data_IF_734559013316
#
_entry.id   IF_734559013316
#
_cell.length_a   1.000
_cell.length_b   1.000
_cell.length_c   1.000
_cell.angle_alpha   90.00
_cell.angle_beta   90.00
_cell.angle_gamma   90.00
#
_symmetry.space_group_name_H-M   'P 1'
#
loop_
_entity.id
_entity.type
_entity.pdbx_description
1 polymer ?
#
# COMPACT_ATOMS: atom_id res chain seq x y z
N UNK A 1 -6.36 10.53 8.89
CA UNK A 1 -6.04 10.28 7.70
C UNK A 1 -7.33 9.83 6.78
N UNK A 2 -7.73 9.55 5.57
CA UNK A 2 -9.16 9.06 5.56
C UNK A 2 -9.27 8.02 5.95
N UNK A 3 -10.62 7.75 5.82
CA UNK A 3 -10.83 6.17 6.83
C UNK A 3 -10.77 5.04 5.99
N UNK A 4 -10.51 5.62 4.48
CA UNK A 4 -10.70 3.96 3.95
C UNK A 4 -8.59 3.65 3.73
N UNK A 5 -7.97 4.37 3.70
CA UNK A 5 -6.32 4.26 4.19
C UNK A 5 -6.04 3.85 5.38
N UNK A 6 -6.91 4.59 6.20
CA UNK A 6 -7.04 4.09 8.01
C UNK A 6 -7.09 2.44 7.92
N UNK A 7 -8.54 2.25 7.61
CA UNK A 7 -8.98 0.37 7.58
C UNK A 7 -8.33 -0.03 6.94
N UNK A 8 -7.47 0.01 5.67
CA UNK A 8 -6.37 -0.39 5.16
C UNK A 8 -5.66 -0.90 5.68
N UNK A 9 -4.89 0.15 6.42
CA UNK A 9 -3.38 0.16 7.43
C UNK A 9 -3.68 -1.11 8.54
N UNK A 10 -4.68 -0.56 9.05
CA UNK A 10 -5.41 -1.60 9.74
C UNK A 10 -5.54 -3.10 9.60
N UNK A 11 -5.97 -3.16 8.57
CA UNK A 11 -6.55 -4.55 7.91
C UNK A 11 -4.96 -5.34 7.92
N UNK A 12 -4.16 -4.56 7.08
CA UNK A 12 -2.54 -5.20 6.77
C UNK A 12 -2.55 -5.46 7.95
N UNK A 13 -2.03 -4.40 8.68
CA UNK A 13 -1.37 -4.68 10.32
C UNK A 13 -2.00 -5.94 11.19
N UNK A 14 -3.38 -6.12 10.65
CA UNK A 14 -3.78 -7.36 11.82
C UNK A 14 -3.59 -8.50 11.14
N UNK A 15 -3.34 -8.32 9.97
CA UNK A 15 -2.96 -10.11 8.76
C UNK A 15 -1.86 -9.70 8.85
N UNK A 16 -1.02 -9.01 9.24
CA UNK A 16 0.68 -9.18 9.13
C UNK A 16 1.05 -8.71 10.00
N UNK A 17 0.80 -8.66 10.83
CA UNK A 17 1.76 -8.38 12.31
C UNK A 17 3.07 -8.66 12.51
N UNK A 18 3.46 -9.51 12.30
CA UNK A 18 5.08 -10.08 12.69
C UNK A 18 6.05 -8.66 11.75
N UNK A 19 6.89 -8.07 13.03
CA UNK A 19 7.44 -7.30 12.21
C UNK A 19 6.88 -5.92 11.02
N UNK A 20 5.74 -5.70 11.55
CA UNK A 20 5.16 -4.60 11.06
C UNK A 20 5.95 -3.13 10.88
N UNK A 21 6.30 -3.00 9.59
CA UNK A 21 7.10 -2.10 9.51
C UNK A 21 8.46 -1.65 9.37
N UNK A 22 8.59 -3.34 9.29
CA UNK A 22 10.42 -3.65 8.89
C UNK A 22 10.30 -4.60 7.21
N UNK A 23 11.06 -3.77 6.55
CA UNK A 23 10.86 -4.33 4.92
C UNK A 23 11.61 -5.33 5.12
N UNK A 24 12.42 -6.11 5.72
CA UNK A 24 12.99 -7.14 5.12
C UNK A 24 12.63 -8.04 5.92
N UNK A 25 12.12 -8.23 7.07
CA UNK A 25 11.49 -8.91 8.08
C UNK A 25 10.00 -9.41 7.92
N UNK A 26 9.03 -8.42 7.62
CA UNK A 26 7.52 -8.32 7.55
C UNK A 26 7.07 -7.30 6.52
N UNK A 27 6.16 -6.78 7.02
CA UNK A 27 5.56 -5.49 5.87
C UNK A 27 5.36 -4.15 6.16
N UNK A 28 6.10 -3.53 5.45
CA UNK A 28 6.12 -2.12 5.70
C UNK A 28 5.28 -1.63 4.18
N UNK A 29 4.36 -1.09 4.40
CA UNK A 29 3.65 -0.04 3.36
C UNK A 29 3.77 1.73 3.35
N UNK A 30 3.89 2.16 2.27
CA UNK A 30 3.95 4.05 2.25
C UNK A 30 2.70 4.42 1.50
N UNK A 31 1.96 4.63 1.67
CA UNK A 31 0.79 5.67 0.71
C UNK A 31 1.29 6.91 0.43
N UNK A 32 1.63 7.28 -1.22
CA UNK A 32 2.04 8.54 -2.02
C UNK A 32 0.81 8.77 -2.31
N UNK A 33 1.11 10.52 -2.20
CA UNK A 33 0.05 11.31 -3.32
C UNK A 33 1.44 12.15 -4.48
N UNK A 34 0.72 12.86 -4.95
CA UNK A 34 1.07 12.95 -6.09
C UNK A 34 2.93 13.99 -5.94
N UNK A 35 3.09 15.21 -4.75
CA UNK A 35 3.99 15.59 -4.13
C UNK A 35 4.75 15.40 -3.08
N UNK A 36 4.43 13.94 -2.66
CA UNK A 36 5.04 13.66 -0.81
C UNK A 36 5.60 12.20 -1.05
N UNK A 37 5.73 11.55 -0.33
CA UNK A 37 5.70 10.20 0.36
C UNK A 37 5.70 10.45 1.65
N UNK A 38 4.09 10.07 2.33
CA UNK A 38 3.29 9.64 3.12
C UNK A 38 3.85 8.75 3.90
N UNK A 39 4.74 7.93 4.64
CA UNK A 39 4.57 7.15 5.62
C UNK A 39 5.52 7.63 6.69
N UNK A 40 5.83 8.84 7.27
CA UNK A 40 6.76 8.30 8.91
C UNK A 40 5.04 8.82 9.85
N UNK A 41 5.07 8.41 11.18
CA UNK A 41 4.00 8.13 11.71
C UNK A 41 3.35 10.15 11.86
N UNK A 42 3.88 11.00 11.76
CA UNK A 42 3.89 12.21 11.98
C UNK A 42 2.78 13.45 11.03
N UNK A 43 2.55 13.06 9.97
CA UNK A 43 1.86 13.91 9.21
C UNK A 43 0.65 13.76 9.41
N UNK A 44 -0.29 15.03 9.75
CA UNK A 44 -1.94 14.46 10.28
C UNK A 44 -2.58 14.74 9.12
N UNK A 45 -2.36 14.65 7.49
CA UNK A 45 -3.83 14.93 7.09
C UNK A 45 -3.33 14.13 5.44
N UNK A 46 -3.73 13.16 5.16
CA UNK A 46 -3.54 12.77 4.02
C UNK A 46 -5.40 12.54 3.01
N UNK A 47 -5.16 13.86 2.19
CA UNK A 47 -6.63 14.01 1.51
C UNK A 47 -6.59 12.82 0.35
N UNK A 48 -7.60 12.33 0.41
CA UNK A 48 -7.50 11.04 -0.70
C UNK A 48 -7.56 11.34 -1.92
N UNK A 49 -8.25 12.43 -2.53
CA UNK A 49 -8.10 13.05 -3.78
C UNK A 49 -6.81 13.27 -4.22
N UNK A 50 -5.59 13.17 -4.02
CA UNK A 50 -4.56 13.60 -4.20
C UNK A 50 -3.50 11.91 -4.18
N UNK A 51 -4.26 10.79 -3.85
CA UNK A 51 -3.73 9.48 -3.84
C UNK A 51 -3.16 9.31 -5.15
N UNK A 52 -1.63 8.80 -4.96
CA UNK A 52 -0.57 8.57 -6.24
C UNK A 52 -0.42 7.40 -6.47
N UNK A 53 -0.56 5.96 -4.90
CA UNK A 53 0.29 4.93 -4.94
C UNK A 53 0.46 4.13 -3.89
N UNK A 54 0.73 3.30 -3.39
CA UNK A 54 0.96 2.54 -2.52
C UNK A 54 2.21 1.89 -3.15
N UNK A 55 3.63 2.13 -2.10
CA UNK A 55 4.47 1.51 -1.93
C UNK A 55 4.47 0.23 -1.30
N UNK A 56 5.06 -1.02 -0.93
CA UNK A 56 4.44 -2.61 -0.83
C UNK A 56 6.43 -2.74 -0.61
N UNK A 57 7.08 -3.06 0.91
CA UNK A 57 7.94 -3.56 1.00
C UNK A 57 7.81 -5.55 1.92
N UNK A 58 8.14 -6.25 1.44
CA UNK A 58 7.60 -7.23 1.98
C UNK A 58 8.79 -8.60 1.55
N UNK A 59 9.40 -8.50 2.87
CA UNK A 59 10.69 -9.68 3.07
C UNK A 59 11.39 -9.63 1.96
N UNK A 60 12.29 -8.45 2.04
CA UNK A 60 13.20 -8.15 0.50
C UNK A 60 12.24 -8.15 -0.73
N UNK A 61 11.04 -8.08 -0.40
CA UNK A 61 10.22 -7.86 -1.88
C UNK A 61 9.61 -6.32 -2.05
N UNK A 62 9.83 -5.67 -3.36
CA UNK A 62 9.49 -4.38 -3.18
C UNK A 62 8.37 -4.26 -4.62
N UNK A 63 7.30 -3.57 -4.46
CA UNK A 63 6.39 -3.44 -5.29
C UNK A 63 5.58 -2.24 -4.79
N UNK A 64 5.08 -1.70 -5.94
CA UNK A 64 4.10 -0.64 -6.06
C UNK A 64 2.92 -0.41 -6.78
N UNK A 65 2.07 0.08 -6.44
CA UNK A 65 0.61 0.41 -6.95
C UNK A 65 0.16 1.43 -7.17
N UNK A 66 0.49 2.20 -8.61
CA UNK A 66 0.53 3.25 -8.55
C UNK A 66 -0.70 3.48 -9.43
N UNK A 67 -1.39 5.10 -9.73
CA UNK A 67 -1.93 5.16 -10.63
C UNK A 67 -1.74 6.45 -11.76
N UNK A 68 -2.06 6.67 -12.98
CA UNK A 68 -1.23 7.51 -14.08
C UNK A 68 -2.79 8.31 -14.58
N UNK A 69 -4.16 7.80 -14.41
CA UNK A 69 -5.31 8.62 -14.90
C UNK A 69 -6.57 8.52 -13.98
N UNK A 70 -6.27 8.32 -12.50
CA UNK A 70 -6.27 8.08 -11.13
C UNK A 70 -8.13 6.68 -11.52
N UNK A 71 -8.32 6.48 -12.60
CA UNK A 71 -9.35 4.56 -12.34
C UNK A 71 -8.27 3.71 -12.93
N UNK A 72 -6.91 4.00 -13.55
CA UNK A 72 -5.93 2.96 -14.38
C UNK A 72 -5.26 2.83 -13.03
N UNK A 73 -4.75 1.44 -12.92
CA UNK A 73 -3.44 0.98 -11.88
C UNK A 73 -2.39 0.11 -12.59
N UNK A 74 -1.54 0.66 -12.37
CA UNK A 74 -0.14 -0.35 -12.73
C UNK A 74 -0.09 -0.95 -11.30
N UNK A 75 0.60 -2.31 -11.45
CA UNK A 75 1.24 -2.81 -10.30
C UNK A 75 2.48 -3.50 -11.12
N UNK A 76 3.70 -2.79 -10.39
CA UNK A 76 4.89 -2.97 -10.75
C UNK A 76 6.01 -3.81 -9.35
N UNK A 77 6.77 -4.77 -9.87
CA UNK A 77 7.36 -5.70 -9.06
C UNK A 77 8.79 -5.30 -8.97
N UNK A 78 9.57 -5.11 -8.18
CA UNK A 78 11.42 -4.55 -8.86
C UNK A 78 11.81 -5.51 -8.15
N UNK A 79 11.41 -6.51 -7.34
CA UNK A 79 12.84 -7.48 -6.69
C UNK A 79 11.57 -8.89 -7.26
N UNK A 80 12.66 -10.42 -7.21
CA UNK A 80 11.57 -11.19 -7.52
C UNK A 80 10.95 -12.17 -6.07
N UNK A 81 9.83 -12.40 -6.52
CA UNK A 81 8.99 -12.99 -5.37
C UNK A 81 9.58 -14.09 -5.38
N UNK A 82 9.72 -15.19 -4.14
CA UNK A 82 9.69 -16.13 -3.61
C UNK A 82 8.28 -16.65 -3.48
N UNK A 83 9.00 -18.25 -4.10
CA UNK A 83 7.01 -18.89 -4.07
C UNK A 83 6.33 -18.81 -2.91
N UNK A 84 7.23 -19.33 -1.67
CA UNK A 84 6.56 -19.01 -0.04
C UNK A 84 6.18 -17.61 0.01
N UNK A 85 6.19 -16.74 -0.60
CA UNK A 85 5.89 -15.12 -0.27
C UNK A 85 4.93 -15.04 -1.60
N UNK A 86 4.93 -15.68 -2.67
CA UNK A 86 4.09 -15.26 -3.62
C UNK A 86 2.41 -15.11 -2.75
N UNK A 87 2.10 -15.92 -2.60
CA UNK A 87 0.29 -15.79 -1.61
C UNK A 87 0.23 -14.83 -0.43
N UNK A 88 1.16 -14.55 0.06
CA UNK A 88 1.29 -13.78 0.96
C UNK A 88 0.88 -12.37 -0.22
N UNK A 89 2.13 -11.87 -1.18
CA UNK A 89 2.17 -10.92 -1.82
C UNK A 89 0.56 -10.61 -2.29
N UNK A 90 0.08 -11.54 -2.75
CA UNK A 90 -0.95 -11.39 -3.21
C UNK A 90 -2.43 -11.05 -2.51
N UNK A 91 -2.16 -11.53 -1.26
CA UNK A 91 -3.13 -11.25 -0.10
C UNK A 91 -3.01 -9.37 0.27
N UNK A 92 -1.67 -8.82 0.07
CA UNK A 92 -1.04 -7.76 0.37
C UNK A 92 -2.42 -6.94 -0.66
N UNK A 93 -1.83 -7.16 -1.82
CA UNK A 93 -2.25 -6.86 -2.98
C UNK A 93 -4.53 -6.72 -3.10
N UNK A 94 -4.48 -7.99 -2.63
CA UNK A 94 -6.19 -7.91 -2.73
C UNK A 94 -6.57 -7.05 -1.22
N UNK A 95 -5.70 -6.91 -0.43
CA UNK A 95 -6.50 -5.80 0.80
C UNK A 95 -6.05 -3.96 0.46
N UNK A 96 -5.40 -4.60 -0.38
CA UNK A 96 -4.98 -2.48 -0.96
C UNK A 96 -6.36 -2.44 -2.04
N UNK A 97 -6.20 -3.57 -2.95
CA UNK A 97 -7.36 -3.18 -4.00
C UNK A 97 -8.85 -3.19 -3.51
N UNK A 98 -8.78 -3.84 -1.95
CA UNK A 98 -10.17 -3.98 -1.43
C UNK A 98 -10.61 -2.40 -0.90
N UNK A 99 -9.63 -1.87 -0.74
CA UNK A 99 -9.93 0.01 0.39
C UNK A 99 -9.69 1.17 -0.67
N UNK A 100 -8.65 0.72 -2.03
CA UNK A 100 -8.51 1.19 -2.84
C UNK A 100 -10.09 1.28 -3.78
N UNK A 101 -11.00 0.44 -4.06
CA UNK A 101 -11.93 -0.03 -4.73
C UNK A 101 -13.43 1.05 -4.08
N UNK A 102 -12.68 1.70 -2.45
CA UNK A 102 -14.09 2.19 -1.94
C UNK A 102 -13.35 3.71 -2.02
N UNK A 103 -12.87 4.29 -2.47
CA UNK A 103 -12.25 5.54 -2.37
C UNK A 103 -12.92 6.24 -3.77
N UNK A 104 -13.25 7.64 -3.26
CA UNK A 104 -13.97 8.58 -4.14
C UNK A 104 -12.94 9.50 -4.62
N UNK A 105 -12.31 8.93 -5.36
CA UNK A 105 -11.18 9.81 -6.75
C UNK A 105 -12.28 10.84 -7.43
N UNK A 106 -11.79 12.18 -7.46
CA UNK A 106 -12.44 13.35 -7.54
C UNK A 106 -12.09 13.26 -9.13
N UNK A 107 -12.72 13.85 -10.76
CA UNK A 107 -12.45 13.75 -11.67
C UNK A 107 -11.87 15.25 -12.21
#
# INVERSE_FOLDING_TARGET
>A
MSKNIENMVAELQKEFPNNWGDPEKGLKISVCDNESEYFEEDNLYFPEKIFYGVRIAYKEMHAEITTEERTDFNISIYSSVGLENLANFTKIINIISKHLSRMNFEN
#
